data_IF_551266044681
#
_entry.id   IF_551266044681
#
_cell.length_a   1.000
_cell.length_b   1.000
_cell.length_c   1.000
_cell.angle_alpha   90.00
_cell.angle_beta   90.00
_cell.angle_gamma   90.00
#
_symmetry.space_group_name_H-M   'P 1'
#
loop_
_entity.id
_entity.type
_entity.pdbx_description
1 polymer ?
#
# COMPACT_ATOMS: atom_id res chain seq x y z
N UNK A 1 1.98 -9.34 12.28
CA UNK A 1 2.60 -7.89 11.24
C UNK A 1 3.99 -7.71 11.19
N UNK A 2 5.23 -8.55 11.90
CA UNK A 2 6.82 -8.81 11.06
C UNK A 2 6.70 -9.10 9.67
N UNK A 3 6.23 -10.16 9.76
CA UNK A 3 6.21 -10.45 8.25
C UNK A 3 6.04 -9.67 7.41
N UNK A 4 4.39 -8.90 7.58
CA UNK A 4 4.35 -8.06 6.37
C UNK A 4 4.92 -6.60 6.50
N UNK A 5 5.50 -6.61 7.61
CA UNK A 5 6.98 -5.03 7.74
C UNK A 5 7.75 -5.78 6.62
N UNK A 6 8.49 -6.93 6.68
CA UNK A 6 9.71 -7.48 6.27
C UNK A 6 9.02 -7.80 4.46
N UNK A 7 7.57 -8.17 4.17
CA UNK A 7 7.62 -8.30 2.69
C UNK A 7 7.67 -6.63 2.19
N UNK A 8 7.17 -5.73 2.60
CA UNK A 8 7.09 -4.57 2.46
C UNK A 8 8.18 -3.92 2.10
N UNK A 9 9.33 -4.15 3.07
CA UNK A 9 10.41 -3.67 2.70
C UNK A 9 11.13 -4.15 1.50
N UNK A 10 10.90 -4.62 1.00
CA UNK A 10 11.40 -5.22 -0.37
C UNK A 10 10.56 -4.42 -1.75
N UNK A 11 9.40 -3.99 -1.77
CA UNK A 11 8.97 -3.57 -2.31
C UNK A 11 9.36 -2.28 -3.01
N UNK A 12 10.56 -1.63 -3.50
CA UNK A 12 10.80 -0.42 -3.63
C UNK A 12 11.01 0.08 -5.19
N UNK A 13 10.59 0.74 -5.55
CA UNK A 13 10.97 1.11 -7.08
C UNK A 13 10.31 0.37 -8.28
N UNK A 14 9.71 -0.67 -7.83
CA UNK A 14 9.08 -1.49 -8.36
C UNK A 14 7.74 -0.54 -9.36
N UNK A 15 7.20 -1.51 -10.66
CA UNK A 15 6.31 -0.81 -11.15
C UNK A 15 5.15 -1.92 -10.55
N UNK A 16 4.20 -0.92 -11.24
CA UNK A 16 2.55 -1.46 -10.24
C UNK A 16 0.99 -1.19 -10.71
N UNK A 17 0.72 -1.37 -9.82
CA UNK A 17 -0.65 -0.82 -10.33
C UNK A 17 -1.72 -0.42 -8.70
N UNK A 18 -2.08 0.13 -8.26
CA UNK A 18 -2.51 0.98 -6.90
C UNK A 18 -3.87 1.58 -7.25
N UNK A 19 -4.98 0.41 -6.24
CA UNK A 19 -6.27 0.58 -6.36
C UNK A 19 -6.57 1.86 -4.88
N UNK A 20 -7.01 2.70 -4.92
CA UNK A 20 -7.56 3.12 -3.48
C UNK A 20 -9.00 3.21 -3.62
N UNK A 21 -9.59 2.74 -2.60
CA UNK A 21 -10.65 2.55 -2.35
C UNK A 21 -10.91 3.50 -0.63
N UNK A 22 -11.88 4.51 -0.74
CA UNK A 22 -12.39 5.31 0.08
C UNK A 22 -13.48 5.09 0.50
N UNK A 23 -14.20 5.32 1.48
CA UNK A 23 -16.12 5.54 1.55
C UNK A 23 -16.70 6.68 1.50
N UNK A 24 -15.74 7.88 1.55
CA UNK A 24 -16.22 8.88 0.50
C UNK A 24 -16.02 9.25 -0.43
N UNK A 25 -14.62 8.58 -1.24
CA UNK A 25 -14.40 8.91 -2.75
C UNK A 25 -14.86 8.20 -3.77
N UNK A 26 -14.74 8.43 -4.79
CA UNK A 26 -14.58 7.19 -5.85
C UNK A 26 -13.51 6.62 -6.09
N UNK A 27 -13.58 5.33 -6.35
CA UNK A 27 -12.14 4.36 -6.39
C UNK A 27 -10.93 5.29 -7.24
N UNK A 28 -10.01 5.03 -7.12
CA UNK A 28 -9.07 5.51 -8.00
C UNK A 28 -7.64 4.59 -8.52
N UNK A 29 -7.56 4.00 -9.19
CA UNK A 29 -6.48 3.64 -9.88
C UNK A 29 -5.71 4.26 -10.79
N UNK A 30 -4.31 3.98 -10.03
CA UNK A 30 -2.98 4.23 -11.01
C UNK A 30 -2.31 3.64 -10.81
N UNK A 31 -1.69 3.87 -12.03
CA UNK A 31 -0.31 2.65 -12.35
C UNK A 31 0.81 3.42 -12.30
N UNK A 32 1.77 3.23 -12.03
CA UNK A 32 3.07 2.83 -11.42
C UNK A 32 4.52 2.69 -11.76
N UNK A 33 5.16 3.62 -12.66
CA UNK A 33 6.13 2.93 -13.21
C UNK A 33 7.38 3.14 -12.24
N UNK A 34 7.21 3.38 -11.25
CA UNK A 34 8.19 3.93 -9.67
C UNK A 34 7.35 3.55 -8.41
N UNK A 35 7.06 2.65 -7.85
CA UNK A 35 6.17 2.50 -6.90
C UNK A 35 7.23 2.30 -5.10
N UNK A 36 7.23 3.41 -4.53
CA UNK A 36 7.96 3.17 -3.26
C UNK A 36 6.94 3.19 -2.20
N UNK A 37 7.30 2.15 -1.04
CA UNK A 37 6.62 1.82 0.01
C UNK A 37 7.42 2.19 1.62
N UNK A 38 6.55 2.90 2.02
CA UNK A 38 6.98 3.74 3.32
C UNK A 38 6.47 2.67 4.69
N UNK A 39 7.32 2.13 5.34
CA UNK A 39 6.66 1.61 6.64
C UNK A 39 7.99 1.69 7.68
N UNK A 40 7.91 2.98 8.98
CA UNK A 40 8.74 2.91 9.73
C UNK A 40 7.59 2.50 11.06
N UNK A 41 7.98 3.45 11.94
CA UNK A 41 7.64 2.70 13.63
C UNK A 41 6.01 2.77 13.23
N UNK A 42 5.54 3.77 12.82
CA UNK A 42 4.25 4.38 13.28
C UNK A 42 3.17 4.50 11.81
N UNK A 43 3.61 4.41 11.13
CA UNK A 43 3.05 4.99 9.78
C UNK A 43 3.53 3.18 8.49
N UNK A 44 2.20 2.69 7.83
CA UNK A 44 2.98 2.11 6.80
C UNK A 44 1.90 2.40 5.32
N UNK A 45 2.74 2.89 4.33
CA UNK A 45 1.63 3.48 3.11
C UNK A 45 2.84 3.66 1.77
N UNK A 46 2.93 4.32 1.13
CA UNK A 46 3.35 4.47 -0.08
C UNK A 46 3.17 5.90 -0.79
N UNK A 47 4.30 5.92 -1.56
CA UNK A 47 4.65 7.27 -2.23
C UNK A 47 4.25 6.87 -3.61
N UNK A 48 3.39 7.84 -4.63
CA UNK A 48 3.12 7.24 -6.09
C UNK A 48 3.05 8.67 -6.11
N UNK A 49 3.64 9.13 -7.59
CA UNK A 49 3.67 10.66 -8.54
C UNK A 49 3.92 11.17 -7.47
N UNK A 50 4.21 11.76 -6.21
CA UNK A 50 4.88 12.61 -5.40
C UNK A 50 3.26 12.81 -4.11
N UNK A 51 2.48 11.90 -4.26
CA UNK A 51 1.69 11.74 -3.15
C UNK A 51 1.72 11.00 -2.24
N UNK A 52 1.77 11.09 -0.85
CA UNK A 52 2.10 10.53 0.02
C UNK A 52 0.70 9.59 0.63
N UNK A 53 0.97 8.40 0.81
CA UNK A 53 -0.80 7.90 1.17
C UNK A 53 0.06 6.93 2.83
N UNK A 54 -1.07 7.43 3.99
CA UNK A 54 -0.27 6.92 4.56
C UNK A 54 -1.42 5.96 5.59
N UNK A 55 -1.21 4.84 6.57
CA UNK A 55 -2.23 4.63 7.37
C UNK A 55 -1.94 4.19 8.74
N UNK A 56 -1.90 5.02 9.53
CA UNK A 56 -1.29 4.86 11.16
C UNK A 56 -1.46 3.54 11.50
N UNK A 57 -0.29 2.87 11.69
CA UNK A 57 0.14 1.62 12.25
C UNK A 57 -1.28 1.09 13.52
N UNK A 58 -1.49 1.71 14.66
CA UNK A 58 -2.67 1.42 15.86
C UNK A 58 -4.13 1.38 14.37
N UNK A 59 -4.10 2.12 13.35
CA UNK A 59 -5.74 2.19 12.84
C UNK A 59 -5.79 1.57 11.97
N UNK A 60 -4.66 0.11 11.62
CA UNK A 60 -4.85 -0.67 10.04
C UNK A 60 -5.96 -1.98 10.54
N UNK A 61 -6.96 -1.92 10.23
CA UNK A 61 -7.72 -2.98 10.53
C UNK A 61 -7.43 -4.22 9.68
N UNK A 62 -6.85 -4.58 8.55
CA UNK A 62 -6.69 -5.39 8.07
C UNK A 62 -5.46 -5.76 6.93
N UNK A 63 -4.63 -6.48 6.76
CA UNK A 63 -3.37 -6.48 6.20
C UNK A 63 -3.35 -7.87 5.31
N UNK A 64 -3.41 -7.79 4.20
CA UNK A 64 -2.72 -9.05 3.36
C UNK A 64 -1.39 -9.00 2.35
N UNK A 65 -1.08 -10.02 2.49
CA UNK A 65 -0.54 -10.25 1.32
C UNK A 65 -0.48 -11.74 0.41
N UNK A 66 -0.68 -11.78 -0.79
CA UNK A 66 -1.19 -13.12 -1.58
C UNK A 66 -0.16 -12.78 -2.93
N UNK A 67 0.98 -13.15 -2.86
CA UNK A 67 1.68 -13.32 -4.03
C UNK A 67 2.21 -11.70 -4.20
N UNK A 68 1.95 -11.23 -5.69
CA UNK A 68 2.39 -10.24 -5.43
C UNK A 68 1.47 -9.08 -5.44
N UNK A 69 0.17 -9.33 -4.91
CA UNK A 69 -0.99 -8.20 -4.19
C UNK A 69 -0.76 -7.72 -3.18
N UNK A 70 -0.58 -6.80 -2.49
CA UNK A 70 -0.71 -6.33 -1.37
C UNK A 70 -2.21 -5.86 -0.94
N UNK A 71 -2.74 -5.87 0.06
CA UNK A 71 -3.73 -5.02 0.83
C UNK A 71 -3.68 -4.39 1.98
N UNK A 72 -3.60 -3.19 2.27
CA UNK A 72 -4.18 -2.83 3.73
C UNK A 72 -5.07 -2.12 3.92
N UNK A 73 -6.10 -1.65 5.35
CA UNK A 73 -6.99 -1.28 5.28
C UNK A 73 -6.74 -0.63 6.61
N UNK A 74 -8.00 0.46 6.64
CA UNK A 74 -8.01 1.36 7.84
C UNK A 74 -9.81 1.07 8.10
N UNK A 75 -10.41 1.85 8.87
CA UNK A 75 -11.85 2.14 8.52
C UNK A 75 -12.56 2.96 7.86
N UNK A 76 -11.44 3.79 6.97
CA UNK A 76 -11.83 4.78 6.13
C UNK A 76 -11.54 4.09 4.71
N UNK A 77 -10.20 3.46 4.35
CA UNK A 77 -9.98 3.34 2.96
C UNK A 77 -9.08 2.19 2.95
N UNK A 78 -9.26 1.68 1.44
CA UNK A 78 -8.44 0.24 1.48
C UNK A 78 -7.72 0.35 0.63
N UNK A 79 -6.58 0.32 0.37
CA UNK A 79 -5.42 -0.04 -0.48
C UNK A 79 -5.11 -1.12 -0.81
N UNK A 80 -4.88 -1.28 -1.80
CA UNK A 80 -4.39 -2.12 -3.09
C UNK A 80 -3.24 -2.15 -3.94
N UNK A 81 -2.30 -2.88 -3.54
CA UNK A 81 -0.74 -2.89 -4.43
C UNK A 81 -1.00 -3.97 -5.18
N UNK A 82 -0.88 -4.05 -6.45
CA UNK A 82 -0.58 -5.00 -7.37
C UNK A 82 1.09 -4.69 -8.31
N UNK A 83 1.78 -5.86 -7.44
CA UNK A 83 3.54 -5.82 -8.33
C UNK A 83 3.30 -6.08 -9.36
N UNK A 84 4.13 -5.68 -10.24
CA UNK A 84 4.32 -6.79 -11.69
C UNK A 84 5.00 -7.81 -11.41
N UNK A 85 6.30 -7.33 -10.97
CA UNK A 85 6.94 -8.39 -10.55
C UNK A 85 7.84 -8.18 -9.33
N UNK A 86 8.03 -9.09 -8.27
CA UNK A 86 8.71 -9.65 -7.40
C UNK A 86 9.92 -10.61 -7.19
#
# INVERSE_FOLDING_TARGET
>A
MRKFSEKFKKIEHCKGKVILEHKLFDRQIHHCESLHIINDNSRIGLIIKNQHIYIDKPSVKFVRNRGNIFTMSDDMMNITIIVNKL
#
